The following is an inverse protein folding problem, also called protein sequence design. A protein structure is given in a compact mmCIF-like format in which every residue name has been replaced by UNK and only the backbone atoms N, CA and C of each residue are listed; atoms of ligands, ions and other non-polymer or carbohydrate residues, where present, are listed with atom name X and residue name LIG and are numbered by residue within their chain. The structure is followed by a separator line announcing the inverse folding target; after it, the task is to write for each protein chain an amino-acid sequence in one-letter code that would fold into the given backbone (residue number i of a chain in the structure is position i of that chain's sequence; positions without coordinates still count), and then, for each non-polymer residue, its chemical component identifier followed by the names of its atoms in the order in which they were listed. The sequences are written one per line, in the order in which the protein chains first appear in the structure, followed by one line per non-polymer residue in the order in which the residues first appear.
data_IF_687779173398
#
_entry.id   IF_687779173398
#
_cell.length_a   1.000
_cell.length_b   1.000
_cell.length_c   1.000
_cell.angle_alpha   90.00
_cell.angle_beta   90.00
_cell.angle_gamma   90.00
#
_symmetry.space_group_name_H-M   'P 1'
#
loop_
_entity.id
_entity.type
_entity.pdbx_description
1 polymer ?
#
# COMPACT_ATOMS: atom_id res chain seq x y z
N UNK A 1 -2.74 -1.86 -45.43
CA UNK A 1 -1.39 -1.32 -46.00
C UNK A 1 -0.94 -0.42 -45.09
N UNK A 2 0.10 -0.29 -44.15
CA UNK A 2 1.31 -1.18 -43.29
C UNK A 2 1.20 -1.58 -41.97
N UNK A 3 1.40 -2.72 -41.50
CA UNK A 3 1.49 -3.16 -40.22
C UNK A 3 3.01 -2.69 -39.86
N UNK A 4 2.99 -2.58 -38.57
CA UNK A 4 4.59 -2.20 -37.84
C UNK A 4 4.95 -3.09 -37.04
N UNK A 5 5.46 -3.91 -36.85
CA UNK A 5 5.82 -5.35 -35.75
C UNK A 5 6.61 -4.66 -34.77
N UNK A 6 6.32 -5.08 -33.23
CA UNK A 6 6.38 -4.70 -32.18
C UNK A 6 7.38 -6.14 -31.60
N UNK A 7 8.22 -6.78 -32.42
CA UNK A 7 8.82 -7.74 -32.19
C UNK A 7 10.36 -7.92 -32.10
N UNK A 8 11.03 -6.58 -32.58
CA UNK A 8 12.64 -7.12 -32.18
C UNK A 8 13.70 -5.66 -31.30
N UNK A 9 13.24 -5.59 -30.78
CA UNK A 9 13.55 -4.42 -29.17
C UNK A 9 13.85 -5.78 -27.62
N UNK A 10 13.28 -6.78 -27.47
CA UNK A 10 13.60 -7.92 -26.83
C UNK A 10 14.87 -8.75 -26.72
N UNK A 11 15.96 -8.40 -27.42
CA UNK A 11 16.78 -9.76 -27.57
C UNK A 11 18.27 -9.10 -27.82
N UNK A 12 18.98 -8.04 -27.44
CA UNK A 12 19.95 -8.04 -27.37
C UNK A 12 20.22 -6.78 -26.58
N UNK A 13 20.37 -6.54 -25.44
CA UNK A 13 20.84 -6.13 -24.02
C UNK A 13 21.11 -7.09 -22.59
N UNK A 14 21.16 -8.60 -22.92
CA UNK A 14 21.49 -9.51 -22.42
C UNK A 14 23.45 -9.89 -22.85
N UNK A 15 23.59 -10.10 -21.82
CA UNK A 15 25.19 -10.16 -21.42
C UNK A 15 25.72 -8.40 -21.40
N UNK A 16 26.40 -7.73 -20.24
CA UNK A 16 27.51 -8.46 -19.51
C UNK A 16 26.70 -7.71 -18.27
N UNK A 17 26.56 -8.54 -16.77
CA UNK A 17 27.25 -8.30 -15.79
C UNK A 17 28.01 -9.08 -15.45
N UNK A 18 28.60 -9.32 -15.25
CA UNK A 18 29.72 -10.43 -14.49
C UNK A 18 29.01 -11.06 -13.34
N UNK A 19 29.03 -12.34 -12.87
CA UNK A 19 28.59 -13.13 -12.15
C UNK A 19 29.96 -12.04 -10.89
N UNK A 20 29.13 -11.43 -10.04
CA UNK A 20 30.07 -10.99 -8.84
C UNK A 20 30.22 -13.03 -7.88
N UNK A 21 31.38 -13.29 -8.44
CA UNK A 21 31.74 -14.34 -7.66
C UNK A 21 31.93 -14.04 -6.00
N UNK A 22 30.97 -14.44 -5.52
CA UNK A 22 30.72 -14.99 -3.54
C UNK A 22 31.92 -15.24 -3.44
N UNK A 23 32.99 -14.64 -2.84
CA UNK A 23 34.12 -15.02 -2.15
C UNK A 23 33.41 -16.36 -1.00
N UNK A 24 34.02 -17.42 -0.59
CA UNK A 24 33.88 -18.17 0.12
C UNK A 24 33.62 -17.90 1.98
N UNK A 25 32.50 -17.80 2.22
CA UNK A 25 31.71 -16.88 3.31
C UNK A 25 31.07 -17.98 3.99
N UNK A 26 31.48 -18.06 5.47
CA UNK A 26 30.91 -18.70 6.59
C UNK A 26 29.79 -18.17 6.73
N UNK A 27 28.79 -19.27 7.42
CA UNK A 27 27.46 -18.91 7.78
C UNK A 27 27.86 -18.33 9.96
N UNK A 28 29.00 -17.72 9.84
CA UNK A 28 29.53 -17.70 11.22
C UNK A 28 29.61 -15.94 11.27
N UNK A 29 28.73 -15.24 10.02
CA UNK A 29 28.56 -13.77 11.00
C UNK A 29 27.41 -13.43 10.95
N UNK A 30 26.50 -14.34 10.95
CA UNK A 30 25.19 -14.48 11.34
C UNK A 30 25.04 -14.26 12.61
N UNK A 31 23.65 -13.64 13.33
CA UNK A 31 24.10 -13.17 14.92
C UNK A 31 23.79 -13.75 15.94
N UNK A 32 24.33 -14.18 16.68
CA UNK A 32 24.73 -15.51 17.77
C UNK A 32 23.37 -15.63 17.55
N UNK A 33 22.13 -14.98 18.40
CA UNK A 33 21.01 -15.78 18.25
C UNK A 33 20.62 -16.47 17.39
N UNK A 34 20.53 -15.83 15.81
CA UNK A 34 20.01 -16.62 15.36
C UNK A 34 21.02 -18.03 14.84
N UNK A 35 22.33 -18.27 14.97
CA UNK A 35 22.81 -19.09 14.99
C UNK A 35 22.50 -20.11 15.70
N UNK A 36 22.48 -20.34 17.41
CA UNK A 36 21.18 -20.63 18.14
C UNK A 36 20.09 -21.70 17.94
N UNK A 37 19.01 -20.81 17.04
CA UNK A 37 18.23 -21.44 15.78
C UNK A 37 18.42 -22.31 15.03
N UNK A 38 19.54 -21.96 14.03
CA UNK A 38 19.69 -22.76 13.45
C UNK A 38 20.39 -24.57 13.72
N UNK A 39 21.82 -24.31 14.47
CA UNK A 39 22.11 -25.22 15.11
C UNK A 39 21.30 -26.43 15.24
N UNK A 40 19.89 -25.49 16.06
CA UNK A 40 18.89 -26.84 16.38
C UNK A 40 18.38 -27.18 14.91
N UNK A 41 17.88 -27.36 14.23
CA UNK A 41 17.96 -27.94 13.05
C UNK A 41 18.76 -28.90 12.56
N UNK A 42 20.15 -28.37 12.11
CA UNK A 42 20.69 -28.84 11.58
C UNK A 42 21.70 -30.10 12.58
N UNK A 43 21.32 -30.51 13.47
CA UNK A 43 21.40 -31.35 14.86
C UNK A 43 20.62 -32.65 14.19
N UNK A 44 19.53 -32.60 13.18
CA UNK A 44 18.99 -33.60 12.49
C UNK A 44 19.72 -34.57 11.77
N UNK A 45 20.12 -35.38 11.99
CA UNK A 45 20.77 -36.60 11.20
C UNK A 45 21.08 -36.71 9.75
N UNK A 46 19.73 -36.31 9.03
CA UNK A 46 19.69 -36.14 7.89
C UNK A 46 20.46 -34.84 6.92
N UNK A 47 20.92 -33.74 8.27
CA UNK A 47 21.42 -32.46 7.61
C UNK A 47 22.83 -32.44 8.62
N UNK A 48 23.47 -33.12 9.05
CA UNK A 48 24.81 -32.87 9.63
C UNK A 48 26.07 -32.91 8.89
N UNK A 49 25.90 -33.39 7.27
CA UNK A 49 27.12 -32.89 6.21
C UNK A 49 26.64 -32.00 5.07
N UNK A 50 25.26 -31.51 5.50
CA UNK A 50 24.66 -30.70 4.34
C UNK A 50 25.42 -29.30 3.79
N UNK A 51 25.62 -29.45 2.64
CA UNK A 51 26.49 -28.04 2.10
C UNK A 51 25.43 -27.12 2.42
N UNK A 52 25.85 -25.58 2.22
CA UNK A 52 25.51 -24.84 2.36
C UNK A 52 24.15 -25.08 1.22
N UNK A 53 24.49 -25.00 -0.42
CA UNK A 53 23.76 -25.31 -1.46
C UNK A 53 22.49 -26.28 -1.39
N UNK A 54 22.60 -26.99 -0.23
CA UNK A 54 21.78 -27.76 -0.36
C UNK A 54 20.36 -27.46 1.00
N UNK A 55 21.12 -26.82 1.97
CA UNK A 55 20.37 -25.78 3.16
C UNK A 55 19.48 -25.12 2.28
N UNK A 56 20.25 -24.36 1.01
CA UNK A 56 19.47 -23.27 0.23
C UNK A 56 18.24 -23.71 -0.35
N UNK A 57 18.11 -24.94 -1.00
CA UNK A 57 17.27 -25.59 -1.44
C UNK A 57 16.20 -25.87 -0.98
N UNK A 58 16.28 -25.82 0.54
CA UNK A 58 15.24 -27.01 1.17
C UNK A 58 14.22 -26.01 2.12
N UNK A 59 13.02 -25.89 1.71
CA UNK A 59 12.51 -24.18 2.25
C UNK A 59 11.97 -24.56 3.39
N UNK A 60 11.95 -25.90 3.77
CA UNK A 60 11.13 -25.99 5.11
C UNK A 60 12.13 -26.06 6.41
N UNK A 61 13.71 -25.98 5.70
CA UNK A 61 14.53 -25.68 6.91
C UNK A 61 14.92 -24.28 7.44
N UNK A 62 14.43 -23.50 5.87
CA UNK A 62 14.59 -21.84 5.84
C UNK A 62 13.68 -21.68 7.14
N UNK A 63 11.78 -22.16 6.40
CA UNK A 63 11.20 -21.51 7.11
C UNK A 63 10.77 -21.88 9.16
N UNK A 64 11.67 -22.93 8.90
CA UNK A 64 11.51 -23.33 10.61
C UNK A 64 12.81 -22.62 11.54
N UNK A 65 13.85 -22.05 10.84
CA UNK A 65 15.12 -21.30 11.38
C UNK A 65 14.44 -20.07 11.68
N UNK A 66 13.81 -19.44 10.38
CA UNK A 66 12.93 -18.20 10.48
C UNK A 66 11.52 -18.09 11.66
N UNK A 67 11.00 -18.81 11.88
CA UNK A 67 9.96 -19.19 12.71
C UNK A 67 10.97 -19.25 14.07
N UNK A 68 11.69 -19.49 14.20
CA UNK A 68 12.60 -19.59 15.52
C UNK A 68 13.54 -18.24 15.77
N UNK A 69 14.06 -17.70 14.88
CA UNK A 69 14.43 -16.48 15.24
C UNK A 69 13.44 -15.18 15.22
N UNK A 70 12.46 -15.26 14.49
CA UNK A 70 11.23 -14.44 14.87
C UNK A 70 10.46 -14.64 16.15
N UNK A 71 10.48 -15.51 16.65
CA UNK A 71 9.93 -15.90 18.27
C UNK A 71 11.40 -16.05 19.39
N UNK A 72 12.08 -15.70 18.96
CA UNK A 72 13.48 -15.69 19.52
C UNK A 72 14.80 -14.73 19.81
N UNK A 73 14.05 -13.91 18.63
CA UNK A 73 15.46 -13.40 18.63
C UNK A 73 15.18 -11.69 18.22
N UNK A 74 15.92 -11.05 18.41
CA UNK A 74 15.80 -8.76 18.05
C UNK A 74 15.25 -8.89 16.56
N UNK A 75 14.20 -7.83 16.35
CA UNK A 75 14.05 -7.49 15.07
C UNK A 75 15.12 -7.55 14.27
N UNK A 76 16.10 -6.72 14.55
CA UNK A 76 17.58 -6.70 14.17
C UNK A 76 18.27 -7.66 13.94
N UNK A 77 18.75 -8.79 14.74
CA UNK A 77 19.27 -10.10 14.36
C UNK A 77 18.28 -11.00 13.79
N UNK A 78 17.17 -10.88 13.36
CA UNK A 78 16.42 -11.09 12.62
C UNK A 78 16.87 -10.67 10.96
N UNK A 79 16.38 -9.56 10.61
CA UNK A 79 16.81 -8.79 9.51
C UNK A 79 18.26 -8.95 9.37
N UNK A 80 19.27 -8.82 10.26
CA UNK A 80 20.38 -9.59 9.44
C UNK A 80 20.72 -11.09 9.14
N UNK A 81 19.80 -11.90 10.32
CA UNK A 81 19.85 -13.03 9.67
C UNK A 81 19.18 -13.42 8.27
N UNK A 82 18.43 -12.49 7.47
CA UNK A 82 17.44 -12.58 6.88
C UNK A 82 18.64 -11.95 5.46
N UNK A 83 19.29 -11.05 5.59
CA UNK A 83 20.37 -10.41 4.52
C UNK A 83 21.10 -11.64 4.80
N UNK A 84 21.96 -11.88 5.60
CA UNK A 84 23.04 -13.15 5.52
C UNK A 84 22.52 -14.43 4.62
N UNK A 85 21.09 -14.63 4.85
CA UNK A 85 20.92 -15.98 4.66
C UNK A 85 20.46 -16.12 2.80
N UNK A 86 19.98 -14.93 2.15
CA UNK A 86 19.97 -14.46 1.12
C UNK A 86 21.40 -14.28 -0.12
N UNK A 87 22.31 -13.61 0.95
CA UNK A 87 23.61 -13.34 0.32
C UNK A 87 24.04 -15.14 0.18
N UNK A 88 24.37 -15.79 1.54
CA UNK A 88 25.02 -17.17 1.37
C UNK A 88 23.98 -18.32 0.20
N UNK A 89 23.23 -17.88 0.24
CA UNK A 89 21.78 -18.64 -0.86
C UNK A 89 21.56 -18.27 -2.10
N UNK A 90 22.71 -17.00 -2.91
CA UNK A 90 22.29 -16.20 -3.96
C UNK A 90 21.34 -16.27 -4.41
N UNK A 91 20.29 -15.66 -3.45
CA UNK A 91 19.14 -15.45 -3.77
C UNK A 91 19.15 -14.05 -4.30
N UNK A 92 18.45 -13.78 -5.56
CA UNK A 92 18.46 -12.59 -6.35
C UNK A 92 17.39 -11.54 -5.41
N UNK A 93 18.35 -10.34 -5.10
CA UNK A 93 17.03 -9.12 -4.90
C UNK A 93 16.30 -8.66 -5.33
N UNK A 94 14.95 -8.26 -5.01
CA UNK A 94 14.29 -7.87 -5.62
C UNK A 94 14.10 -6.51 -5.78
N UNK A 95 14.06 -5.84 -7.03
CA UNK A 95 14.24 -4.43 -7.54
C UNK A 95 12.93 -3.75 -7.80
N UNK A 96 12.08 -3.47 -7.41
CA UNK A 96 11.19 -2.77 -8.56
C UNK A 96 11.11 -1.44 -8.50
N UNK A 97 11.94 -0.48 -7.90
CA UNK A 97 11.28 0.97 -7.23
C UNK A 97 11.30 1.78 -8.83
N UNK A 98 12.25 1.30 -9.89
CA UNK A 98 11.55 1.58 -10.73
C UNK A 98 10.07 1.83 -11.71
N UNK A 99 9.19 0.35 -11.67
CA UNK A 99 7.67 0.39 -11.94
C UNK A 99 7.18 1.45 -10.99
N UNK A 100 7.60 1.29 -9.36
CA UNK A 100 6.74 2.03 -8.43
C UNK A 100 6.72 3.39 -8.56
N UNK A 101 8.14 3.74 -9.29
CA UNK A 101 8.35 5.72 -9.29
C UNK A 101 7.72 5.75 -11.07
N UNK A 102 7.44 4.51 -11.79
CA UNK A 102 6.78 5.12 -13.14
C UNK A 102 5.27 5.44 -12.76
N UNK A 103 4.52 4.35 -12.02
CA UNK A 103 3.67 3.99 -11.66
C UNK A 103 3.05 5.74 -10.75
N UNK A 104 3.97 6.17 -9.25
CA UNK A 104 3.59 7.33 -9.04
C UNK A 104 3.67 8.86 -10.09
N UNK A 105 4.99 8.65 -10.49
CA UNK A 105 4.67 9.71 -11.56
C UNK A 105 3.61 9.93 -12.39
N UNK A 106 3.06 8.96 -13.08
CA UNK A 106 1.76 8.92 -13.98
C UNK A 106 0.58 9.30 -13.25
N UNK A 107 0.09 8.91 -11.86
CA UNK A 107 -0.77 9.19 -11.01
C UNK A 107 -0.70 10.75 -10.63
N UNK A 108 0.59 10.98 -10.10
CA UNK A 108 0.66 12.87 -9.88
C UNK A 108 0.48 13.61 -11.43
N UNK A 109 1.01 13.07 -12.58
CA UNK A 109 0.45 13.57 -13.89
C UNK A 109 -0.97 13.89 -14.08
N UNK A 110 -1.70 12.47 -14.05
CA UNK A 110 -3.27 12.53 -14.22
C UNK A 110 -4.36 13.61 -12.86
N UNK A 111 -3.58 13.32 -11.65
CA UNK A 111 -3.95 14.67 -10.43
C UNK A 111 -4.02 15.78 -10.91
N UNK A 112 -2.81 16.27 -11.34
CA UNK A 112 -2.29 17.69 -12.34
C UNK A 112 -3.11 18.47 -12.92
N UNK A 113 -3.07 17.24 -14.37
CA UNK A 113 -3.99 17.50 -15.14
C UNK A 113 -5.85 17.26 -15.06
N UNK A 114 -6.04 16.80 -14.40
CA UNK A 114 -7.72 16.42 -13.96
C UNK A 114 -7.82 18.15 -13.32
N UNK A 115 -7.01 18.80 -12.01
CA UNK A 115 -7.11 19.44 -11.18
C UNK A 115 -6.94 21.01 -12.03
N UNK A 116 -6.14 20.85 -13.10
CA UNK A 116 -5.82 22.02 -14.03
C UNK A 116 -7.35 22.35 -14.63
N UNK A 117 -7.59 20.83 -15.45
CA UNK A 117 -9.03 21.36 -16.16
C UNK A 117 -9.89 21.54 -15.18
N UNK A 118 -10.24 21.28 -14.49
CA UNK A 118 -11.18 21.82 -12.82
C UNK A 118 -11.12 23.09 -12.58
N UNK A 119 -10.01 23.76 -12.74
CA UNK A 119 -9.52 24.94 -12.18
C UNK A 119 -9.74 25.65 -12.81
N UNK A 120 -9.29 25.53 -14.86
CA UNK A 120 -9.57 26.49 -15.80
C UNK A 120 -11.02 26.25 -15.91
N UNK A 121 -11.94 25.54 -16.04
CA UNK A 121 -13.24 25.40 -15.88
C UNK A 121 -14.07 26.67 -15.28
N UNK A 122 -13.57 26.27 -13.82
CA UNK A 122 -13.88 27.89 -13.26
C UNK A 122 -13.61 29.29 -13.14
N UNK A 123 -12.41 29.73 -13.56
CA UNK A 123 -11.76 30.59 -13.94
C UNK A 123 -12.30 31.26 -15.24
N UNK A 124 -12.76 30.48 -15.80
CA UNK A 124 -13.43 30.81 -17.41
C UNK A 124 -14.66 30.82 -17.02
N UNK A 125 -15.59 30.72 -15.95
CA UNK A 125 -16.64 31.20 -15.94
C UNK A 125 -17.78 30.22 -16.25
N UNK A 126 -17.57 29.18 -16.73
CA UNK A 126 -18.69 27.96 -17.32
C UNK A 126 -18.85 27.24 -16.24
N UNK A 127 -18.74 27.86 -15.30
CA UNK A 127 -19.36 26.95 -14.04
C UNK A 127 -19.33 27.36 -12.53
N UNK A 128 -20.04 27.88 -11.47
CA UNK A 128 -20.19 28.53 -10.74
C UNK A 128 -19.55 27.63 -9.58
N UNK A 129 -18.87 28.53 -8.47
CA UNK A 129 -18.08 27.58 -7.80
C UNK A 129 -19.35 27.21 -6.41
N UNK A 130 -18.45 25.47 -6.11
CA UNK A 130 -19.48 25.13 -4.92
C UNK A 130 -18.69 24.38 -4.02
N UNK A 131 -19.44 23.90 -3.15
CA UNK A 131 -18.82 23.51 -1.97
C UNK A 131 -17.46 22.28 -1.84
N UNK A 132 -18.34 21.73 -3.54
CA UNK A 132 -17.63 20.49 -4.05
C UNK A 132 -16.07 20.95 -4.81
N UNK A 133 -16.24 22.27 -4.94
CA UNK A 133 -14.88 22.36 -5.47
C UNK A 133 -13.84 22.43 -4.37
N UNK A 134 -14.35 23.20 -3.46
CA UNK A 134 -13.77 23.80 -1.93
C UNK A 134 -13.02 22.42 -1.53
N UNK A 135 -13.73 20.96 -1.69
CA UNK A 135 -13.00 19.83 -1.16
C UNK A 135 -12.48 19.29 -2.03
N UNK A 136 -12.55 19.61 -3.30
CA UNK A 136 -11.52 18.55 -3.96
C UNK A 136 -10.31 18.91 -3.97
N UNK A 137 -9.77 19.84 -4.07
CA UNK A 137 -8.76 21.10 -4.09
C UNK A 137 -7.94 20.55 -3.12
N UNK A 138 -8.03 20.48 -1.50
CA UNK A 138 -7.37 20.08 -0.83
C UNK A 138 -7.13 18.47 -0.79
N UNK A 139 -8.17 17.55 -1.27
CA UNK A 139 -7.87 16.75 -1.22
C UNK A 139 -6.87 16.48 -2.74
N UNK A 140 -7.26 16.39 -3.59
CA UNK A 140 -5.85 16.93 -4.35
C UNK A 140 -4.46 17.05 -4.46
N UNK A 141 -4.69 18.03 -3.25
CA UNK A 141 -2.97 18.36 -3.12
C UNK A 141 -2.64 17.31 -2.01
N UNK A 142 -3.35 16.43 -0.83
CA UNK A 142 -3.02 15.44 -0.48
C UNK A 142 -2.48 14.23 -1.16
N UNK A 143 -3.40 14.05 -2.09
CA UNK A 143 -3.00 13.12 -2.99
C UNK A 143 -1.68 13.55 -3.45
N UNK A 144 -1.48 14.69 -4.10
CA UNK A 144 0.28 14.80 -4.90
C UNK A 144 0.81 14.51 -3.47
N UNK A 145 0.98 14.98 -2.05
CA UNK A 145 1.87 15.09 -1.36
C UNK A 145 1.90 13.47 -0.96
N UNK A 146 1.13 12.95 -0.86
CA UNK A 146 0.63 10.80 -1.29
C UNK A 146 1.87 10.57 -1.82
N UNK A 147 1.43 10.81 -3.68
CA UNK A 147 2.39 10.47 -4.44
C UNK A 147 4.06 10.91 -4.74
N UNK A 148 4.61 12.10 -3.89
CA UNK A 148 5.44 12.55 -4.12
C UNK A 148 6.46 11.68 -2.51
N UNK A 149 5.90 11.44 -1.50
CA UNK A 149 5.96 10.72 -0.69
C UNK A 149 6.33 9.54 -0.81
N UNK A 150 5.38 8.70 -1.61
CA UNK A 150 5.58 7.09 -2.34
C UNK A 150 7.22 7.40 -3.03
N UNK A 151 7.15 8.28 -3.64
CA UNK A 151 8.65 8.29 -4.46
C UNK A 151 9.80 8.77 -3.80
N UNK A 152 9.79 9.31 -2.77
CA UNK A 152 10.35 9.61 -1.58
C UNK A 152 11.17 8.65 -0.82
N UNK A 153 10.28 7.58 -0.75
CA UNK A 153 10.18 5.97 -0.18
C UNK A 153 11.02 5.31 -0.74
N UNK A 154 11.36 5.17 -2.36
CA UNK A 154 11.72 4.57 -3.28
C UNK A 154 12.94 4.61 -2.92
N UNK A 155 13.82 5.65 -2.81
CA UNK A 155 15.20 6.20 -2.55
C UNK A 155 15.22 5.82 -1.09
N UNK A 156 14.23 5.48 0.19
CA UNK A 156 14.71 4.80 0.99
C UNK A 156 14.26 3.56 1.37
N UNK A 157 14.27 3.46 0.35
CA UNK A 157 14.42 1.48 0.23
C UNK A 157 12.66 0.87 -0.23
N UNK A 158 12.07 1.76 -0.61
CA UNK A 158 10.46 0.96 -1.31
C UNK A 158 11.10 0.15 -2.35
N UNK A 159 10.57 -0.91 -2.91
CA UNK A 159 10.80 -1.53 -3.71
C UNK A 159 11.92 -2.39 -3.52
N UNK A 160 12.91 -2.64 -2.37
CA UNK A 160 13.67 -3.45 -2.59
C UNK A 160 13.58 -4.36 -0.72
N UNK A 161 14.05 -5.16 -0.76
CA UNK A 161 14.18 -6.21 0.34
C UNK A 161 14.15 -5.15 1.91
N UNK A 162 13.57 -5.48 2.52
CA UNK A 162 13.89 -4.55 3.84
C UNK A 162 14.99 -4.94 4.75
N UNK A 163 15.94 -6.27 4.36
CA UNK A 163 16.83 -6.35 4.94
C UNK A 163 18.42 -6.04 4.22
N UNK A 164 18.42 -5.06 3.00
CA UNK A 164 19.27 -4.23 2.32
C UNK A 164 19.34 -3.04 2.78
N UNK A 165 18.53 -2.30 3.56
CA UNK A 165 18.21 -1.23 4.14
C UNK A 165 19.06 -0.83 5.31
N UNK A 166 19.55 0.54 5.51
CA UNK A 166 20.31 0.75 6.35
C UNK A 166 19.33 1.55 7.80
N UNK A 167 19.49 1.25 8.60
CA UNK A 167 18.80 1.43 10.15
C UNK A 167 18.36 3.24 10.08
N UNK A 168 19.51 3.73 9.93
CA UNK A 168 18.52 5.05 10.05
C UNK A 168 17.89 5.71 8.66
N UNK A 169 17.57 4.80 7.58
CA UNK A 169 16.77 4.62 6.77
C UNK A 169 15.60 4.28 6.47
N UNK A 170 15.75 3.23 7.49
CA UNK A 170 14.84 2.45 7.81
C UNK A 170 13.61 3.28 9.16
N UNK A 171 14.25 4.08 10.00
CA UNK A 171 13.33 5.17 10.57
C UNK A 171 12.60 5.86 10.04
N UNK A 172 13.12 6.69 8.66
CA UNK A 172 12.83 7.50 7.54
C UNK A 172 11.56 6.89 7.00
N UNK A 173 11.76 5.84 6.69
CA UNK A 173 11.08 4.58 5.89
C UNK A 173 9.30 4.93 6.49
N UNK A 174 9.51 4.26 7.53
CA UNK A 174 8.22 4.36 8.65
C UNK A 174 7.71 5.70 9.17
N UNK A 175 8.28 6.60 9.05
CA UNK A 175 7.49 8.00 9.17
C UNK A 175 6.99 8.65 8.28
N UNK A 176 7.50 8.12 6.85
CA UNK A 176 7.01 8.52 5.66
C UNK A 176 5.78 7.59 5.33
N UNK A 177 6.02 6.23 5.65
CA UNK A 177 4.93 5.42 5.83
C UNK A 177 3.53 5.79 6.90
N UNK A 178 4.13 6.44 7.95
CA UNK A 178 3.08 6.90 8.51
C UNK A 178 2.02 8.12 8.40
N UNK A 179 3.11 9.03 7.55
CA UNK A 179 2.36 10.51 6.73
C UNK A 179 1.30 9.95 5.36
N UNK A 180 1.81 9.28 4.98
CA UNK A 180 1.67 8.68 3.71
C UNK A 180 -0.13 8.11 3.71
N UNK A 181 -0.24 7.15 5.10
CA UNK A 181 -1.21 6.57 5.67
C UNK A 181 -2.64 7.45 6.28
N UNK A 182 -1.50 8.71 7.16
CA UNK A 182 -2.68 9.77 7.15
C UNK A 182 -3.31 10.41 6.28
N UNK A 183 -2.44 11.12 4.95
CA UNK A 183 -2.99 11.69 4.05
C UNK A 183 -3.52 10.74 2.79
N UNK A 184 -3.04 9.69 2.98
CA UNK A 184 -4.84 9.19 2.11
C UNK A 184 -6.05 9.02 2.57
N UNK A 185 -6.24 8.10 3.96
CA UNK A 185 -7.30 8.51 4.85
C UNK A 185 -8.30 9.85 4.28
N UNK A 186 -7.25 11.01 4.69
CA UNK A 186 -8.09 12.55 4.80
C UNK A 186 -8.44 12.25 3.00
N UNK A 187 -7.64 12.34 2.36
CA UNK A 187 -7.87 12.49 0.75
C UNK A 187 -8.89 11.94 0.76
N UNK A 188 -9.20 10.73 0.66
CA UNK A 188 -10.48 9.65 0.15
C UNK A 188 -11.60 10.52 1.35
N UNK A 189 -11.34 10.45 1.95
CA UNK A 189 -12.54 11.46 2.78
C UNK A 189 -13.22 12.77 2.06
N UNK A 190 -12.17 13.43 1.85
CA UNK A 190 -12.25 14.83 1.07
C UNK A 190 -12.96 14.76 -0.61
N UNK A 191 -12.34 13.29 -0.67
CA UNK A 191 -12.96 12.88 -2.07
C UNK A 191 -14.45 12.78 -1.94
N UNK A 192 -14.36 11.84 -0.98
CA UNK A 192 -16.05 11.29 -0.78
C UNK A 192 -17.31 12.35 -0.62
N UNK A 193 -16.89 12.99 0.16
CA UNK A 193 -17.64 14.68 0.57
C UNK A 193 -17.85 15.52 -0.54
N UNK A 194 -16.49 15.44 -1.38
CA UNK A 194 -16.69 16.31 -2.44
C UNK A 194 -18.04 16.26 -3.79
N UNK A 195 -18.05 14.41 -3.49
CA UNK A 195 -18.98 13.75 -4.47
C UNK A 195 -20.49 13.94 -3.81
N UNK A 196 -21.02 13.80 -2.29
CA UNK A 196 -21.98 13.91 -1.71
C UNK A 196 -22.19 15.40 -2.05
N UNK A 197 -21.47 16.46 -1.92
CA UNK A 197 -22.06 18.01 -1.80
C UNK A 197 -22.37 18.21 -3.30
N UNK A 198 -21.56 17.73 -4.23
CA UNK A 198 -22.34 17.27 -5.26
C UNK A 198 -23.13 17.01 -5.89
N UNK A 199 -23.60 15.83 -5.27
CA UNK A 199 -25.10 15.48 -4.93
C UNK A 199 -26.13 15.84 -4.56
N UNK A 200 -25.95 16.75 -3.28
CA UNK A 200 -26.93 17.71 -2.97
C UNK A 200 -27.29 18.89 -3.45
N UNK A 201 -26.32 19.46 -4.67
CA UNK A 201 -26.53 20.09 -5.72
C UNK A 201 -27.12 19.69 -6.59
N UNK A 202 -27.36 18.50 -7.30
CA UNK A 202 -27.63 18.13 -8.69
C UNK A 202 -29.25 17.71 -8.46
N UNK A 203 -29.74 17.18 -7.42
CA UNK A 203 -30.79 16.31 -6.89
C UNK A 203 -31.46 17.47 -5.92
N UNK A 204 -32.48 18.26 -6.07
CA UNK A 204 -33.33 19.17 -5.08
C UNK A 204 -34.16 18.13 -4.46
N UNK A 205 -34.37 16.71 -4.13
CA UNK A 205 -35.22 15.64 -3.92
C UNK A 205 -35.07 15.88 -2.10
N UNK A 206 -36.15 15.82 -1.19
CA UNK A 206 -36.24 16.19 0.12
C UNK A 206 -35.70 15.01 0.97
N UNK A 207 -36.01 13.83 0.29
CA UNK A 207 -35.26 12.61 1.26
C UNK A 207 -34.38 11.69 0.84
N UNK A 208 -33.85 12.06 -0.40
CA UNK A 208 -32.50 11.96 -0.94
C UNK A 208 -31.61 12.95 -0.15
N UNK A 209 -31.53 14.22 -0.01
CA UNK A 209 -30.55 15.31 0.62
C UNK A 209 -30.66 14.81 2.28
N UNK A 210 -31.58 14.66 2.76
CA UNK A 210 -31.77 13.66 4.15
C UNK A 210 -30.54 12.62 3.95
N UNK A 211 -30.84 11.68 3.40
CA UNK A 211 -29.44 10.28 3.19
C UNK A 211 -28.70 10.95 2.90
N UNK A 212 -28.14 11.89 2.30
CA UNK A 212 -26.89 12.21 1.84
C UNK A 212 -26.27 13.06 3.28
N UNK A 213 -27.04 14.04 3.48
CA UNK A 213 -26.40 14.28 5.16
C UNK A 213 -26.21 13.38 5.77
N UNK A 214 -26.27 12.13 6.38
CA UNK A 214 -26.56 11.26 6.96
C UNK A 214 -25.19 10.41 6.62
N UNK A 215 -25.14 10.55 5.48
CA UNK A 215 -23.68 9.75 4.40
C UNK A 215 -22.36 10.58 4.98
N UNK A 216 -23.04 11.70 4.46
CA UNK A 216 -21.67 12.89 5.39
C UNK A 216 -21.02 12.56 6.55
N UNK A 217 -22.70 12.58 7.65
CA UNK A 217 -22.13 12.42 8.90
C UNK A 217 -21.38 11.21 9.48
N UNK A 218 -21.89 10.24 8.60
CA UNK A 218 -20.63 8.03 8.89
C UNK A 218 -19.72 9.04 7.91
N UNK A 219 -19.36 9.35 6.98
CA UNK A 219 -17.99 9.67 6.75
C UNK A 219 -17.36 10.17 7.20
N UNK A 220 -17.68 11.30 7.53
CA UNK A 220 -16.87 12.08 8.70
C UNK A 220 -16.57 11.40 10.01
N UNK A 221 -17.38 10.62 10.74
CA UNK A 221 -17.17 10.04 11.67
C UNK A 221 -16.68 8.88 11.58
N UNK A 222 -16.66 7.81 10.70
CA UNK A 222 -15.96 6.80 10.53
C UNK A 222 -14.47 7.20 10.15
N UNK A 223 -14.38 8.40 9.68
CA UNK A 223 -12.48 9.31 9.01
C UNK A 223 -12.23 9.07 10.69
N UNK A 224 -13.06 10.48 11.05
CA UNK A 224 -12.49 10.65 12.66
C UNK A 224 -12.31 9.42 13.45
N UNK A 225 -12.63 8.63 13.36
CA UNK A 225 -12.42 7.19 14.83
C UNK A 225 -11.28 7.06 14.42
N UNK A 226 -10.97 6.10 12.60
CA UNK A 226 -9.87 5.87 12.31
C UNK A 226 -8.61 6.93 12.39
N UNK A 227 -8.45 7.68 12.30
CA UNK A 227 -7.37 8.95 12.59
C UNK A 227 -7.58 9.16 13.89
N UNK A 228 -8.51 8.90 15.02
CA UNK A 228 -7.96 9.19 16.06
C UNK A 228 -7.36 7.66 16.78
N UNK A 229 -8.36 6.50 16.43
CA UNK A 229 -7.57 5.23 17.02
C UNK A 229 -6.08 5.03 16.24
N UNK A 230 -5.92 5.00 15.19
CA UNK A 230 -4.33 5.14 14.29
C UNK A 230 -3.61 6.38 15.22
N UNK A 231 -3.67 7.70 15.59
CA UNK A 231 -3.50 8.75 16.34
C UNK A 231 -2.67 7.54 17.69
N UNK A 232 -3.52 7.30 18.58
CA UNK A 232 -3.55 6.80 19.96
C UNK A 232 -2.56 5.69 19.99
N UNK A 233 -2.77 4.56 18.59
CA UNK A 233 -1.42 3.63 18.55
C UNK A 233 0.19 4.11 18.31
N UNK A 234 0.03 5.01 17.35
CA UNK A 234 1.23 6.12 16.63
C UNK A 234 1.96 6.33 18.10
N UNK A 235 1.46 6.85 19.28
CA UNK A 235 2.04 7.63 20.40
C UNK A 235 2.86 6.81 21.39
N UNK A 236 3.72 7.16 21.53
CA UNK A 236 4.68 5.96 22.04
C UNK A 236 4.34 6.27 23.37
N UNK A 237 3.75 4.91 24.20
CA UNK A 237 3.11 5.08 25.25
C UNK A 237 4.77 4.55 26.42
N UNK A 238 6.14 4.35 25.72
CA UNK A 238 6.72 4.38 26.24
C UNK A 238 7.88 5.03 25.50
N UNK A 239 9.05 5.90 26.09
CA UNK A 239 10.20 6.16 25.61
C UNK A 239 11.05 4.88 25.63
N UNK A 240 10.79 3.90 24.56
CA UNK A 240 11.48 2.58 24.31
C UNK A 240 13.04 3.42 23.90
N UNK A 241 14.08 3.06 24.54
CA UNK A 241 15.10 4.04 24.15
C UNK A 241 15.88 3.17 23.06
N UNK A 242 15.28 1.97 22.95
CA UNK A 242 15.87 1.13 21.68
C UNK A 242 15.16 1.17 20.43
N UNK A 243 14.54 2.21 19.84
CA UNK A 243 13.80 2.65 18.34
C UNK A 243 13.53 1.42 18.13
N UNK A 244 13.09 0.92 16.88
CA UNK A 244 12.20 -0.38 16.02
C UNK A 244 12.71 -1.29 17.02
N UNK A 245 13.55 -1.58 17.86
CA UNK A 245 14.27 -2.92 18.48
C UNK A 245 13.30 -3.29 19.49
N UNK A 246 12.22 -2.72 20.11
CA UNK A 246 11.68 -3.46 21.27
C UNK A 246 10.47 -4.03 20.82
N UNK A 247 10.36 -5.70 20.82
CA UNK A 247 9.10 -6.07 21.32
C UNK A 247 8.05 -5.57 22.49
N UNK A 248 7.41 -4.31 22.16
CA UNK A 248 7.00 -3.75 23.32
C UNK A 248 5.92 -4.98 24.38
N UNK A 249 6.57 -5.76 25.48
CA UNK A 249 5.55 -5.79 26.60
C UNK A 249 4.92 -5.22 27.59
N UNK A 250 4.05 -4.31 27.45
CA UNK A 250 2.47 -3.77 28.22
C UNK A 250 2.17 -2.50 27.54
N UNK A 251 0.70 -2.72 27.61
CA UNK A 251 0.53 -2.02 27.27
C UNK A 251 -1.60 -2.47 26.11
N UNK A 252 -2.60 -2.08 26.73
CA UNK A 252 -3.57 -2.43 25.60
C UNK A 252 -3.59 -2.03 24.38
N UNK A 253 -2.96 -3.09 23.36
CA UNK A 253 -2.65 -2.82 22.09
C UNK A 253 -3.92 -2.99 21.62
N UNK A 254 -4.23 -2.36 20.49
CA UNK A 254 -5.56 -2.88 19.97
C UNK A 254 -5.06 -3.53 18.22
N UNK A 255 -5.97 -4.76 17.95
CA UNK A 255 -5.12 -5.66 16.84
C UNK A 255 -5.51 -4.48 15.45
N UNK A 256 -4.44 -3.90 15.12
CA UNK A 256 -4.19 -3.30 14.07
C UNK A 256 -4.51 -4.44 12.81
N UNK A 257 -4.72 -5.35 12.43
CA UNK A 257 -5.31 -5.69 11.67
C UNK A 257 -6.58 -5.56 11.37
N UNK A 258 -7.26 -5.87 12.63
CA UNK A 258 -8.46 -5.74 12.61
C UNK A 258 -9.06 -4.26 12.72
N UNK A 259 -8.40 -3.54 12.79
CA UNK A 259 -8.81 -1.89 12.72
C UNK A 259 -8.53 -1.54 11.23
N UNK A 260 -7.33 -1.90 10.70
CA UNK A 260 -7.09 -2.04 9.14
C UNK A 260 -8.56 -2.74 8.34
N UNK A 261 -8.41 -3.58 8.64
CA UNK A 261 -9.26 -4.41 7.93
C UNK A 261 -11.18 -4.03 7.86
N UNK A 262 -11.53 -3.45 9.40
CA UNK A 262 -12.72 -2.71 9.41
C UNK A 262 -12.62 -1.52 8.50
N UNK A 263 -11.77 -0.93 8.74
CA UNK A 263 -11.56 0.57 8.08
C UNK A 263 -11.89 -0.02 6.52
N UNK A 264 -10.91 -0.84 5.91
CA UNK A 264 -11.14 -0.80 4.60
C UNK A 264 -12.77 -1.56 4.48
N UNK A 265 -13.02 -2.35 4.77
CA UNK A 265 -14.26 -2.94 5.02
C UNK A 265 -15.56 -1.37 4.57
N UNK A 266 -15.40 -0.81 5.76
CA UNK A 266 -16.23 0.57 6.10
C UNK A 266 -15.74 1.73 4.30
N UNK A 267 -14.85 1.44 4.14
CA UNK A 267 -14.54 2.59 2.78
C UNK A 267 -15.56 1.56 1.82
N UNK A 268 -15.27 0.42 1.67
CA UNK A 268 -15.62 -0.09 0.39
C UNK A 268 -16.92 -0.31 0.50
N UNK A 269 -18.00 -0.06 1.68
CA UNK A 269 -19.44 -0.02 2.07
C UNK A 269 -19.80 0.96 1.22
N UNK A 270 -19.08 1.84 1.75
CA UNK A 270 -19.45 3.38 1.16
C UNK A 270 -19.35 3.63 -0.32
N UNK A 271 -17.97 3.06 -0.59
CA UNK A 271 -18.22 3.02 -1.72
C UNK A 271 -19.40 2.52 -2.80
N UNK A 272 -19.46 1.02 -2.34
CA UNK A 272 -21.21 0.61 -3.01
C UNK A 272 -22.09 2.00 -2.75
N UNK A 273 -22.17 1.98 -1.24
CA UNK A 273 -23.54 3.02 -1.35
C UNK A 273 -23.68 4.03 -1.91
N UNK A 274 -22.52 4.59 -2.16
CA UNK A 274 -22.59 6.33 -2.99
C UNK A 274 -22.44 5.80 -4.39
N UNK A 275 -22.34 4.94 -4.95
CA UNK A 275 -22.78 4.46 -6.04
C UNK A 275 -24.31 4.15 -6.50
N UNK A 276 -24.51 3.17 -5.21
CA UNK A 276 -26.56 3.00 -5.44
C UNK A 276 -27.06 3.73 -5.14
N UNK A 277 -26.38 5.70 -4.86
CA UNK A 277 -27.33 6.78 -4.42
C UNK A 277 -27.95 7.32 -5.60
N UNK A 278 -26.71 7.59 -6.99
CA UNK A 278 -27.60 8.37 -8.03
C UNK A 278 -28.26 7.38 -8.92
N UNK A 279 -28.11 5.74 -8.81
CA UNK A 279 -29.36 5.09 -9.42
C UNK A 279 -31.07 5.12 -9.17
N UNK A 280 -30.61 5.20 -8.31
CA UNK A 280 -32.32 5.68 -7.53
C UNK A 280 -32.66 6.54 -8.34
N UNK A 281 -31.80 7.84 -7.74
CA UNK A 281 -32.40 9.13 -9.01
C UNK A 281 -32.70 8.75 -10.14
N UNK A 282 -31.85 8.17 -10.59
CA UNK A 282 -32.18 8.14 -12.18
C UNK A 282 -32.80 7.14 -12.73
N UNK A 283 -33.48 6.18 -11.97
CA UNK A 283 -34.54 5.78 -12.46
C UNK A 283 -36.08 5.86 -12.48
N UNK A 284 -36.07 6.87 -11.70
CA UNK A 284 -37.16 7.83 -11.47
C UNK A 284 -37.38 8.83 -12.42
N UNK A 285 -35.98 9.35 -13.03
CA UNK A 285 -36.32 10.61 -13.98
C UNK A 285 -36.26 10.44 -15.79
N UNK A 286 -37.19 10.98 -16.51
CA UNK A 286 -37.30 10.69 -17.66
C UNK A 286 -36.34 11.82 -18.38
N UNK A 287 -34.80 11.23 -18.73
CA UNK A 287 -33.71 12.35 -19.01
C UNK A 287 -33.44 12.11 -20.72
N UNK A 288 -33.43 13.20 -21.38
CA UNK A 288 -32.86 13.48 -22.90
C UNK A 288 -31.33 12.73 -22.68
N UNK A 289 -31.40 11.65 -23.73
CA UNK A 289 -30.10 11.19 -23.92
C UNK A 289 -28.75 11.58 -23.55
N UNK A 290 -28.16 13.03 -24.18
CA UNK A 290 -27.62 13.24 -23.71
C UNK A 290 -27.07 13.58 -22.54
N UNK A 291 -28.11 13.71 -21.55
CA UNK A 291 -27.71 13.94 -19.98
C UNK A 291 -27.33 12.46 -19.54
N UNK A 292 -28.14 11.25 -20.50
CA UNK A 292 -27.75 10.16 -19.57
C UNK A 292 -26.82 9.44 -20.02
N UNK A 293 -26.02 10.19 -21.38
CA UNK A 293 -24.57 9.28 -21.73
C UNK A 293 -23.66 9.78 -20.86
N UNK A 294 -23.86 11.29 -20.18
CA UNK A 294 -23.28 11.58 -19.27
C UNK A 294 -22.87 11.15 -17.67
N UNK A 295 -24.28 10.64 -17.10
CA UNK A 295 -24.37 9.87 -16.20
C UNK A 295 -23.52 8.49 -15.98
N UNK A 296 -24.58 8.00 -17.33
CA UNK A 296 -23.37 6.24 -17.45
C UNK A 296 -21.98 6.27 -17.33
N UNK A 297 -21.74 7.64 -18.19
CA UNK A 297 -20.04 7.51 -17.63
C UNK A 297 -19.61 7.56 -16.32
N UNK A 298 -20.43 7.89 -15.78
CA UNK A 298 -20.02 8.94 -14.58
C UNK A 298 -20.14 7.22 -13.66
N UNK A 299 -21.38 6.83 -13.81
CA UNK A 299 -21.14 5.44 -12.90
C UNK A 299 -20.43 3.96 -13.66
N UNK A 300 -19.99 4.46 -14.85
CA UNK A 300 -18.46 3.62 -15.31
C UNK A 300 -17.59 3.42 -14.23
N UNK A 301 -16.94 4.82 -14.31
CA UNK A 301 -16.12 5.11 -13.11
C UNK A 301 -16.39 4.50 -12.41
N UNK A 302 -17.57 5.09 -11.64
CA UNK A 302 -18.01 4.37 -10.12
C UNK A 302 -17.93 2.79 -9.84
N UNK A 303 -18.04 2.16 -10.52
CA UNK A 303 -18.53 0.70 -10.80
C UNK A 303 -16.44 0.41 -10.85
N UNK A 304 -15.62 1.22 -11.78
CA UNK A 304 -14.01 0.94 -11.66
C UNK A 304 -13.43 1.22 -10.44
N UNK A 305 -13.98 1.99 -10.27
CA UNK A 305 -13.22 1.96 -8.58
C UNK A 305 -13.62 1.54 -7.63
N UNK A 306 -14.72 0.92 -7.86
CA UNK A 306 -15.53 -0.10 -6.44
C UNK A 306 -14.85 -1.54 -7.02
N UNK A 307 -14.38 -2.17 -7.87
CA UNK A 307 -13.62 -3.26 -8.28
C UNK A 307 -12.25 -3.05 -7.80
N UNK A 308 -11.53 -1.80 -8.12
CA UNK A 308 -9.82 -1.53 -7.52
C UNK A 308 -10.08 -1.09 -6.16
N UNK A 309 -11.61 -1.07 -5.14
CA UNK A 309 -11.04 -0.60 -3.95
C UNK A 309 -11.15 -2.63 -2.94
N UNK A 310 -12.29 -3.39 -4.01
CA UNK A 310 -12.12 -4.74 -3.65
C UNK A 310 -10.78 -5.47 -4.05
N UNK A 311 -9.66 -5.18 -4.78
CA UNK A 311 -8.96 -5.72 -5.00
C UNK A 311 -8.11 -5.58 -4.35
N UNK A 312 -7.99 -4.20 -4.14
CA UNK A 312 -7.09 -3.90 -2.70
C UNK A 312 -7.27 -4.71 -1.16
N UNK A 313 -8.17 -5.40 -1.06
CA UNK A 313 -8.03 -5.58 0.42
C UNK A 313 -7.47 -6.81 0.45
N UNK A 314 -7.11 -7.89 -0.38
CA UNK A 314 -6.16 -9.45 -0.24
C UNK A 314 -4.90 -8.75 -0.08
N UNK A 315 -4.33 -7.58 -0.50
CA UNK A 315 -2.95 -7.13 -0.63
C UNK A 315 -2.70 -6.49 0.28
N UNK A 316 -3.88 -5.53 1.11
CA UNK A 316 -3.11 -4.97 2.14
C UNK A 316 -3.18 -6.20 3.26
N UNK A 317 -4.33 -7.26 3.38
CA UNK A 317 -3.75 -8.81 4.35
C UNK A 317 -2.21 -9.44 4.24
N UNK A 318 -1.66 -9.45 3.10
CA UNK A 318 -0.79 -10.06 2.86
C UNK A 318 0.48 -9.04 3.52
N UNK A 319 0.01 -7.55 2.89
CA UNK A 319 1.25 -6.62 3.58
C UNK A 319 1.60 -6.49 4.80
N UNK A 320 0.50 -7.29 5.58
CA UNK A 320 0.20 -7.19 7.06
C UNK A 320 0.69 -8.21 7.69
N UNK A 321 0.46 -9.01 6.74
CA UNK A 321 1.52 -10.66 6.70
C UNK A 321 2.84 -11.38 6.96
N UNK A 322 3.54 -10.05 5.74
CA UNK A 322 4.58 -10.19 5.16
C UNK A 322 5.96 -9.75 6.18
N UNK A 323 6.50 -10.38 6.68
CA UNK A 323 7.98 -9.64 7.22
C UNK A 323 9.22 -8.17 5.92
N UNK A 324 8.30 -8.84 5.04
CA UNK A 324 9.16 -7.99 4.11
C UNK A 324 8.11 -7.08 3.65
N UNK A 325 7.77 -6.20 3.86
CA UNK A 325 6.61 -5.15 3.92
C UNK A 325 7.21 -4.40 2.55
N UNK A 326 8.40 -3.86 2.22
CA UNK A 326 8.90 -3.51 1.71
C UNK A 326 8.93 -3.40 -0.01
N UNK A 327 8.40 -5.11 -0.22
CA UNK A 327 9.84 -5.56 -1.63
C UNK A 327 8.57 -6.36 -2.24
N UNK A 328 7.65 -7.32 -1.38
CA UNK A 328 6.57 -8.25 -1.34
C UNK A 328 5.22 -7.96 -2.32
N UNK A 329 5.14 -8.02 -4.20
CA UNK A 329 4.43 -7.99 -4.61
C UNK A 329 3.70 -9.00 -4.61
N UNK A 330 2.81 -9.73 -4.70
CA UNK A 330 1.72 -10.65 -4.27
C UNK A 330 2.28 -11.49 -5.39
N UNK A 331 2.51 -12.67 -5.79
CA UNK A 331 2.60 -13.85 -6.84
C UNK A 331 1.29 -14.05 -6.50
N UNK A 332 0.43 -14.74 -7.17
CA UNK A 332 -0.50 -15.85 -7.12
C UNK A 332 -0.44 -16.87 -7.22
N UNK A 333 0.84 -17.39 -7.20
CA UNK A 333 1.30 -19.04 -7.29
C UNK A 333 2.27 -20.15 -6.55
N UNK A 334 2.00 -19.02 -4.98
CA UNK A 334 2.89 -19.85 -3.78
C UNK A 334 2.19 -20.53 -2.38
N UNK A 335 0.78 -20.19 -2.97
CA UNK A 335 -0.42 -20.84 -1.26
C UNK A 335 -1.00 -21.43 -2.33
N UNK A 336 -0.49 -22.49 -2.47
CA UNK A 336 -0.70 -24.45 -2.40
C UNK A 336 -0.15 -25.24 -1.53
#
# INVERSE_FOLDING_TARGET
MRGLTLWPIVVIAISLCEPVYAKEYRVQDAPECAMKCLDKFLERPIFSDASIERLCNVTTVSDNVLICVRGGCSVKDLLEYMREERVSCNRLDIDNDHNIRAINFFILGAILVSISIRLSTKFHRFTKWGVDDYLIIPAAILAAIQTILMILMTWSGLGHDIWTISEETTTRFFIYLLVVEFTYVLSLCLIKLSILFFFLRIFPDPTFITIIRWTIALTILSTTIILVLAALQSAPTEPSQDGWDGFPNSGPRLDIQALILSHAGINVALDIWMFVLPLTQLYNLGLKARKKIGIMLIFGVGIFLIAVSCIRIPHMLDFNRTLNATCKIPNPITDT
#
